data_IF_633712365263
#
_entry.id   IF_633712365263
#
_cell.length_a   1.000
_cell.length_b   1.000
_cell.length_c   1.000
_cell.angle_alpha   90.00
_cell.angle_beta   90.00
_cell.angle_gamma   90.00
#
_symmetry.space_group_name_H-M   'P 1'
#
loop_
_entity.id
_entity.type
_entity.pdbx_description
1 polymer ?
#
# COMPACT_ATOMS: atom_id res chain seq x y z
N UNK A 1 15.70 1.40 26.62
CA UNK A 1 14.58 1.85 25.20
C UNK A 1 15.46 1.29 23.89
N UNK A 2 14.61 0.77 23.27
CA UNK A 2 14.57 -0.35 22.04
C UNK A 2 15.44 0.55 20.69
N UNK A 3 16.57 0.26 20.33
CA UNK A 3 17.61 0.61 19.45
C UNK A 3 16.34 1.45 18.01
N UNK A 4 16.81 2.00 18.02
CA UNK A 4 15.92 3.24 16.71
C UNK A 4 17.06 2.79 15.52
N UNK A 5 17.34 3.03 14.01
CA UNK A 5 17.99 3.07 13.48
C UNK A 5 18.58 4.91 13.08
N UNK A 6 19.74 4.71 12.19
CA UNK A 6 20.33 6.32 12.26
C UNK A 6 19.45 6.29 10.68
N UNK A 7 18.79 7.79 10.96
CA UNK A 7 18.17 8.66 9.73
C UNK A 7 19.69 8.75 8.35
N UNK A 8 19.29 8.72 7.69
CA UNK A 8 20.64 9.27 6.77
C UNK A 8 20.39 10.87 6.03
N UNK A 9 21.08 11.61 6.46
CA UNK A 9 20.79 12.85 6.09
C UNK A 9 20.75 13.39 4.95
N UNK A 10 21.93 12.53 4.33
CA UNK A 10 22.00 13.12 3.20
C UNK A 10 21.36 12.66 1.82
N UNK A 11 19.81 11.99 2.54
CA UNK A 11 18.43 12.10 1.56
C UNK A 11 17.98 13.02 1.31
N UNK A 12 17.59 14.18 2.54
CA UNK A 12 17.07 15.22 2.46
C UNK A 12 17.42 16.43 3.59
N UNK A 13 17.61 17.72 3.11
CA UNK A 13 17.93 18.71 4.45
C UNK A 13 16.56 18.70 5.50
N UNK A 14 16.60 19.50 6.12
CA UNK A 14 15.94 19.74 7.35
C UNK A 14 14.78 20.97 7.16
N UNK A 15 15.02 21.72 5.78
CA UNK A 15 13.72 22.56 5.68
C UNK A 15 13.39 22.06 4.26
N UNK A 16 13.83 20.98 3.54
CA UNK A 16 13.39 20.05 2.29
C UNK A 16 12.31 19.02 3.18
N UNK A 17 12.45 18.77 4.08
CA UNK A 17 11.38 17.77 4.96
C UNK A 17 10.13 18.69 5.82
N UNK A 18 10.22 20.26 5.75
CA UNK A 18 9.29 20.81 6.37
C UNK A 18 8.36 21.00 5.16
N UNK A 19 9.06 21.82 4.19
CA UNK A 19 8.33 21.87 2.54
C UNK A 19 7.64 20.71 2.32
N UNK A 20 8.18 19.64 2.33
CA UNK A 20 7.70 17.72 2.10
C UNK A 20 6.44 17.80 2.47
N UNK A 21 6.37 18.22 4.04
CA UNK A 21 5.32 17.96 5.22
C UNK A 21 4.36 18.90 4.45
N UNK A 22 4.63 20.11 4.44
CA UNK A 22 3.57 21.05 3.99
C UNK A 22 2.76 20.35 2.42
N UNK A 23 3.52 20.21 1.75
CA UNK A 23 2.73 19.33 0.43
C UNK A 23 2.49 18.26 0.60
N UNK A 24 2.57 17.49 1.45
CA UNK A 24 2.07 16.00 1.91
C UNK A 24 0.99 15.80 1.54
N UNK A 25 0.44 14.48 0.63
CA UNK A 25 -0.89 13.94 0.17
C UNK A 25 -1.95 13.70 1.07
N UNK A 26 -1.53 13.11 2.22
CA UNK A 26 -2.30 12.84 2.88
C UNK A 26 -1.51 13.39 4.13
N UNK A 27 -3.09 13.41 5.33
CA UNK A 27 -2.55 13.42 6.74
C UNK A 27 -1.38 12.57 7.13
N UNK A 28 -1.40 11.50 7.20
CA UNK A 28 -0.83 10.36 7.71
C UNK A 28 1.00 10.56 6.95
N UNK A 29 0.72 11.11 5.68
CA UNK A 29 2.48 11.24 5.08
C UNK A 29 2.77 12.43 5.60
N UNK A 30 2.14 13.26 5.96
CA UNK A 30 2.26 14.42 7.00
C UNK A 30 2.93 14.37 7.98
N UNK A 31 1.81 13.57 8.80
CA UNK A 31 2.45 12.94 10.40
C UNK A 31 3.53 12.03 10.03
N UNK A 32 3.89 11.21 9.48
CA UNK A 32 5.64 10.63 9.38
C UNK A 32 6.60 11.19 9.07
N UNK A 33 6.10 11.99 8.74
CA UNK A 33 7.31 13.31 7.75
C UNK A 33 7.78 14.09 8.72
N UNK A 34 6.62 15.10 9.78
CA UNK A 34 6.94 15.52 10.82
C UNK A 34 7.59 14.99 12.29
N UNK A 35 7.10 13.48 12.66
CA UNK A 35 7.51 12.26 12.96
C UNK A 35 9.16 12.10 12.74
N UNK A 36 9.64 11.70 11.57
CA UNK A 36 11.18 11.86 11.55
C UNK A 36 11.82 13.49 11.63
N UNK A 37 11.11 14.57 11.26
CA UNK A 37 11.36 15.83 11.71
C UNK A 37 12.22 15.64 13.37
N UNK A 38 11.21 15.45 13.70
CA UNK A 38 11.52 15.23 14.95
C UNK A 38 12.38 13.95 15.93
N UNK A 39 12.90 13.25 14.93
CA UNK A 39 13.86 12.01 15.54
C UNK A 39 15.06 12.63 15.06
N UNK A 40 15.30 13.45 13.79
CA UNK A 40 16.84 13.84 13.21
C UNK A 40 17.37 15.24 13.51
N UNK A 41 16.30 15.95 14.22
CA UNK A 41 17.50 17.00 14.39
C UNK A 41 16.78 18.23 15.41
N UNK A 42 17.43 18.85 16.35
CA UNK A 42 17.66 19.21 17.55
C UNK A 42 16.82 19.97 17.89
N UNK A 43 15.52 20.23 18.00
CA UNK A 43 14.52 20.57 17.69
C UNK A 43 13.03 20.05 17.56
N UNK A 44 12.74 19.44 18.96
CA UNK A 44 11.56 18.85 19.64
C UNK A 44 10.74 19.81 20.00
N UNK A 45 10.62 20.43 19.01
CA UNK A 45 9.38 21.98 19.24
C UNK A 45 8.33 21.21 19.49
N UNK A 46 7.47 20.53 20.31
CA UNK A 46 5.66 20.66 19.87
C UNK A 46 5.30 19.44 19.43
N UNK A 47 5.41 18.88 18.25
CA UNK A 47 5.13 18.34 17.40
C UNK A 47 5.79 16.80 17.95
N UNK A 48 6.77 16.30 18.58
CA UNK A 48 7.43 14.94 18.67
C UNK A 48 6.42 14.11 20.33
N UNK A 49 5.73 15.03 20.91
CA UNK A 49 4.92 14.55 22.04
C UNK A 49 3.65 13.89 21.10
N UNK A 50 3.32 13.93 20.07
CA UNK A 50 2.19 13.12 19.67
C UNK A 50 2.05 11.83 18.61
N UNK A 51 3.62 11.56 18.38
CA UNK A 51 4.11 10.64 17.82
C UNK A 51 4.51 9.46 18.71
N UNK A 52 4.92 9.69 19.67
CA UNK A 52 5.33 8.85 20.53
C UNK A 52 4.19 7.61 20.81
N UNK A 53 3.63 7.33 19.89
CA UNK A 53 2.32 6.38 19.68
C UNK A 53 2.44 5.29 19.11
N UNK A 54 3.35 5.35 18.22
CA UNK A 54 4.02 4.48 17.45
C UNK A 54 5.08 3.32 17.91
N UNK A 55 5.01 2.21 17.62
CA UNK A 55 5.87 1.24 18.05
C UNK A 55 7.47 1.17 17.59
N UNK A 56 8.68 0.48 18.41
CA UNK A 56 9.77 1.38 17.81
C UNK A 56 10.05 0.59 16.70
N UNK A 57 9.55 -0.41 16.08
CA UNK A 57 9.72 -1.19 14.70
C UNK A 57 8.62 -0.14 13.60
N UNK A 58 7.93 0.41 14.10
CA UNK A 58 7.03 0.98 12.54
C UNK A 58 8.13 2.31 12.27
N UNK A 59 8.79 3.04 13.39
CA UNK A 59 9.82 3.97 13.05
C UNK A 59 10.75 3.34 12.94
N UNK A 60 11.60 2.31 12.78
CA UNK A 60 12.63 1.57 11.73
C UNK A 60 12.14 1.26 10.92
N UNK A 61 10.70 0.88 10.44
CA UNK A 61 10.74 0.72 9.27
C UNK A 61 10.51 2.01 8.67
N UNK A 62 10.44 2.94 9.13
CA UNK A 62 10.13 4.51 8.18
C UNK A 62 11.71 4.68 8.48
N UNK A 63 12.33 5.02 8.90
CA UNK A 63 13.72 5.52 9.08
C UNK A 63 14.40 4.28 8.08
N UNK A 64 13.95 2.83 7.31
CA UNK A 64 14.74 2.06 6.90
C UNK A 64 14.51 2.61 5.08
N UNK A 65 12.89 2.96 5.03
CA UNK A 65 12.47 3.29 4.27
C UNK A 65 12.82 4.92 3.48
N UNK A 66 12.66 5.99 4.82
CA UNK A 66 13.58 6.62 3.57
C UNK A 66 14.53 6.40 3.42
N UNK A 67 15.72 5.78 3.99
CA UNK A 67 17.25 5.56 3.92
C UNK A 67 17.24 4.83 2.92
N UNK A 68 16.45 4.27 1.81
CA UNK A 68 16.62 4.08 0.54
C UNK A 68 15.78 4.58 -0.11
N UNK A 69 14.86 5.09 -0.41
CA UNK A 69 13.75 6.13 -0.88
C UNK A 69 14.06 7.67 -0.81
N UNK A 70 14.60 8.33 0.25
CA UNK A 70 14.00 9.39 0.50
C UNK A 70 13.09 10.02 0.75
N UNK A 71 12.44 11.19 0.70
CA UNK A 71 11.30 11.71 1.38
C UNK A 71 10.02 10.97 0.50
N UNK A 72 10.25 10.37 -0.63
CA UNK A 72 9.41 9.67 -1.01
C UNK A 72 8.44 8.35 -0.05
N UNK A 73 10.10 7.56 0.00
CA UNK A 73 9.86 6.42 1.53
C UNK A 73 8.78 6.67 2.54
N UNK A 74 8.58 8.26 2.87
CA UNK A 74 7.49 8.21 3.88
C UNK A 74 6.25 8.40 3.79
N UNK A 75 5.99 8.72 2.29
CA UNK A 75 5.06 9.44 1.30
C UNK A 75 4.03 7.88 1.15
N UNK A 76 2.98 7.99 1.75
CA UNK A 76 1.88 6.99 1.07
C UNK A 76 1.58 6.74 0.37
N UNK A 77 2.47 5.91 -0.64
CA UNK A 77 1.69 5.19 -1.91
C UNK A 77 0.33 4.72 -2.09
N UNK A 78 0.01 4.53 -3.41
CA UNK A 78 -1.37 3.59 -3.73
C UNK A 78 -1.38 2.43 -3.33
N UNK A 79 -2.53 2.38 -2.67
CA UNK A 79 -2.98 1.36 -1.67
C UNK A 79 -3.65 0.42 -2.75
N UNK A 80 -2.80 -1.18 -3.05
CA UNK A 80 -3.44 -1.67 -3.91
C UNK A 80 -5.08 -1.94 -3.11
N UNK A 81 -6.03 -1.66 -4.31
CA UNK A 81 -7.09 -2.08 -3.40
C UNK A 81 -7.64 -3.61 -3.28
N UNK A 82 -8.80 -4.12 -2.58
CA UNK A 82 -8.97 -5.36 -1.79
C UNK A 82 -8.55 -5.98 -3.51
N UNK A 83 -7.51 -7.18 -2.93
CA UNK A 83 -7.19 -7.86 -4.48
C UNK A 83 -8.48 -8.64 -5.04
N UNK A 84 -8.23 -8.39 -6.40
CA UNK A 84 -9.39 -9.19 -7.31
C UNK A 84 -9.62 -10.66 -6.46
N UNK A 85 -10.86 -11.08 -6.68
CA UNK A 85 -11.65 -12.30 -6.72
C UNK A 85 -10.65 -13.20 -7.59
N UNK A 86 -10.49 -13.13 -8.90
CA UNK A 86 -10.60 -13.38 -10.26
C UNK A 86 -8.59 -13.23 -10.43
N UNK A 87 -7.97 -14.53 -10.59
CA UNK A 87 -6.44 -14.09 -10.93
C UNK A 87 -6.43 -13.91 -12.53
N UNK A 88 -5.37 -13.29 -12.54
CA UNK A 88 -5.07 -13.30 -14.53
C UNK A 88 -5.46 -14.37 -14.92
N UNK A 89 -4.40 -15.32 -14.67
CA UNK A 89 -4.96 -17.22 -15.31
C UNK A 89 -6.04 -17.70 -15.37
N UNK A 90 -7.02 -17.09 -14.19
CA UNK A 90 -8.34 -17.92 -14.15
C UNK A 90 -8.98 -16.78 -14.89
N UNK A 91 -9.08 -15.69 -15.17
CA UNK A 91 -9.38 -14.84 -16.04
C UNK A 91 -9.55 -15.29 -17.49
N UNK A 92 -8.09 -15.54 -17.73
CA UNK A 92 -7.57 -16.16 -19.24
C UNK A 92 -8.72 -17.47 -19.62
N UNK A 93 -8.76 -18.50 -18.77
CA UNK A 93 -9.15 -19.22 -18.65
C UNK A 93 -11.10 -19.83 -18.85
N UNK A 94 -11.35 -17.81 -18.25
CA UNK A 94 -12.92 -18.34 -18.11
C UNK A 94 -13.57 -17.10 -19.43
N UNK A 95 -12.28 -16.23 -20.02
CA UNK A 95 -12.05 -15.94 -21.36
C UNK A 95 -12.42 -16.84 -22.32
N UNK A 96 -11.70 -18.28 -22.15
CA UNK A 96 -11.84 -19.60 -23.27
C UNK A 96 -13.02 -19.67 -23.39
N UNK A 97 -13.40 -20.15 -21.92
CA UNK A 97 -15.04 -20.84 -21.61
C UNK A 97 -16.30 -19.68 -22.75
N UNK A 98 -15.66 -18.48 -22.23
CA UNK A 98 -16.60 -17.80 -22.82
C UNK A 98 -16.95 -17.45 -24.44
N UNK A 99 -15.67 -17.71 -24.61
CA UNK A 99 -15.42 -17.61 -26.60
C UNK A 99 -15.65 -18.76 -26.87
N UNK A 100 -15.67 -19.78 -26.01
CA UNK A 100 -15.83 -21.38 -26.87
C UNK A 100 -16.60 -21.87 -25.63
N UNK A 101 -18.16 -21.81 -25.85
CA UNK A 101 -18.99 -22.57 -24.85
C UNK A 101 -19.56 -24.03 -25.16
N UNK A 102 -18.80 -24.77 -25.58
CA UNK A 102 -18.74 -26.27 -26.29
C UNK A 102 -17.64 -27.00 -24.88
N UNK A 103 -17.05 -26.08 -24.63
CA UNK A 103 -16.02 -26.29 -23.98
C UNK A 103 -16.39 -26.91 -22.39
N UNK A 104 -17.43 -26.16 -22.13
CA UNK A 104 -18.19 -26.86 -20.90
C UNK A 104 -19.36 -26.89 -21.03
N UNK A 105 -19.40 -28.07 -22.60
CA UNK A 105 -20.86 -28.69 -22.65
C UNK A 105 -22.06 -26.81 -22.87
N UNK A 106 -21.89 -26.01 -23.61
CA UNK A 106 -22.78 -24.98 -23.63
C UNK A 106 -22.85 -24.98 -24.72
N UNK A 107 -24.07 -24.65 -25.17
CA UNK A 107 -24.09 -23.80 -26.91
C UNK A 107 -23.87 -21.96 -26.61
N UNK A 108 -24.11 -21.60 -25.83
CA UNK A 108 -23.81 -20.51 -25.36
C UNK A 108 -24.02 -20.06 -23.96
N UNK A 109 -23.90 -19.04 -23.35
CA UNK A 109 -23.78 -18.05 -21.80
C UNK A 109 -24.39 -17.36 -21.96
N UNK A 110 -24.78 -16.84 -20.61
CA UNK A 110 -25.88 -15.73 -20.48
C UNK A 110 -25.17 -15.38 -19.14
N UNK A 111 -24.84 -13.53 -18.75
CA UNK A 111 -24.38 -13.75 -17.35
C UNK A 111 -24.69 -14.22 -16.44
N UNK A 112 -26.11 -14.70 -16.10
CA UNK A 112 -26.68 -15.71 -14.79
C UNK A 112 -26.24 -16.96 -15.17
N UNK A 113 -25.90 -17.69 -16.52
CA UNK A 113 -25.53 -18.90 -16.79
C UNK A 113 -23.94 -18.92 -16.28
N UNK A 114 -23.32 -18.31 -16.33
CA UNK A 114 -22.00 -18.47 -16.09
C UNK A 114 -21.55 -18.13 -15.51
N UNK A 115 -22.05 -16.89 -14.43
CA UNK A 115 -22.14 -17.11 -12.83
C UNK A 115 -22.13 -18.12 -11.86
N UNK A 116 -23.68 -19.10 -12.56
CA UNK A 116 -24.00 -20.21 -11.86
C UNK A 116 -22.92 -21.47 -12.31
N UNK A 117 -22.41 -21.57 -13.20
CA UNK A 117 -21.55 -22.16 -13.46
C UNK A 117 -19.96 -22.06 -13.13
N UNK A 118 -19.85 -20.85 -12.50
CA UNK A 118 -18.66 -20.79 -11.77
C UNK A 118 -18.62 -21.18 -10.45
N UNK A 119 -19.91 -20.60 -9.83
CA UNK A 119 -20.06 -21.20 -8.55
C UNK A 119 -20.51 -23.25 -8.53
N UNK A 120 -20.84 -23.50 -9.23
CA UNK A 120 -20.97 -25.01 -9.11
C UNK A 120 -19.61 -25.80 -9.65
N UNK A 121 -19.38 -25.37 -10.94
CA UNK A 121 -18.30 -26.33 -11.59
C UNK A 121 -16.92 -26.10 -10.85
N UNK A 122 -16.65 -24.63 -10.87
CA UNK A 122 -15.64 -24.05 -10.57
C UNK A 122 -15.12 -23.78 -8.49
N UNK A 123 -16.49 -23.65 -7.88
CA UNK A 123 -16.65 -23.47 -6.61
C UNK A 123 -15.92 -21.71 -6.19
N UNK A 124 -16.13 -20.94 -7.15
CA UNK A 124 -15.83 -19.72 -6.93
C UNK A 124 -16.40 -18.89 -6.87
N UNK A 125 -16.61 -18.27 -6.04
CA UNK A 125 -17.54 -16.70 -5.10
C UNK A 125 -17.17 -15.85 -5.87
N UNK A 126 -17.97 -15.42 -7.45
CA UNK A 126 -17.73 -14.34 -7.61
C UNK A 126 -18.74 -13.30 -7.20
N UNK A 127 -18.62 -12.37 -6.67
CA UNK A 127 -19.47 -11.30 -5.51
C UNK A 127 -19.90 -10.20 -6.66
#
# INVERSE_FOLDING_TARGET
>A
MPRLLAPNLENCSPAELEVAAKAAPSQRSHNRLLAYQGLGLEHPSKAGGRFIQHLPAQLNNWIRRFNQQGVDGLIEGERPGRPAKITPEQSAHYRQLIEQPKLADQLHWTAVKFHGYLRQELQHEIG
#
